data_IF_750375739791
#
_entry.id   IF_750375739791
#
_cell.length_a   1.000
_cell.length_b   1.000
_cell.length_c   1.000
_cell.angle_alpha   90.00
_cell.angle_beta   90.00
_cell.angle_gamma   90.00
#
_symmetry.space_group_name_H-M   'P 1'
#
loop_
_entity.id
_entity.type
_entity.pdbx_description
1 polymer ?
#
# COMPACT_ATOMS: atom_id res chain seq x y z
N UNK A 1 87.37 11.82 -33.78
CA UNK A 1 86.38 11.05 -32.76
C UNK A 1 85.30 11.36 -32.32
N UNK A 2 84.13 10.84 -33.09
CA UNK A 2 83.19 11.21 -32.79
C UNK A 2 81.99 10.18 -31.71
N UNK A 3 81.98 10.23 -30.37
CA UNK A 3 81.27 9.57 -29.44
C UNK A 3 79.76 9.43 -29.65
N UNK A 4 79.41 8.98 -30.47
CA UNK A 4 77.80 8.93 -30.47
C UNK A 4 77.05 8.01 -29.46
N UNK A 5 76.57 9.37 -28.81
CA UNK A 5 75.45 9.44 -27.73
C UNK A 5 73.78 8.39 -28.39
N UNK A 6 73.85 7.36 -27.54
CA UNK A 6 72.32 6.48 -28.56
C UNK A 6 71.63 7.40 -27.63
N UNK A 7 70.30 7.77 -28.16
CA UNK A 7 69.34 8.18 -27.76
C UNK A 7 68.17 7.14 -27.45
N UNK A 8 67.70 6.85 -26.26
CA UNK A 8 66.95 6.03 -25.73
C UNK A 8 65.47 6.33 -26.46
N UNK A 9 64.90 5.45 -27.29
CA UNK A 9 63.32 5.33 -27.89
C UNK A 9 62.44 5.40 -26.50
N UNK A 10 61.95 6.14 -25.63
CA UNK A 10 61.29 5.90 -24.68
C UNK A 10 59.71 5.14 -25.87
N UNK A 11 59.39 4.13 -25.35
CA UNK A 11 58.56 3.33 -25.63
C UNK A 11 57.34 3.69 -25.70
N UNK A 12 56.41 4.66 -26.75
CA UNK A 12 55.20 5.17 -26.76
C UNK A 12 54.25 4.29 -26.22
N UNK A 13 54.59 3.05 -25.87
CA UNK A 13 53.46 1.72 -25.64
C UNK A 13 52.92 1.59 -24.35
N UNK A 14 53.20 3.08 -22.95
CA UNK A 14 52.78 2.97 -21.92
C UNK A 14 51.79 3.47 -21.94
N UNK A 15 51.34 4.78 -22.96
CA UNK A 15 50.19 5.55 -22.55
C UNK A 15 48.87 5.54 -23.46
N UNK A 16 48.80 3.89 -23.63
CA UNK A 16 47.23 3.39 -24.30
C UNK A 16 46.49 2.88 -23.34
N UNK A 17 45.87 3.36 -22.51
CA UNK A 17 45.13 2.80 -21.58
C UNK A 17 44.77 3.75 -20.12
N UNK A 18 45.26 5.03 -19.92
CA UNK A 18 44.73 5.78 -18.88
C UNK A 18 42.72 5.56 -19.08
N UNK A 19 42.00 5.07 -19.62
CA UNK A 19 40.79 4.95 -19.46
C UNK A 19 40.20 6.00 -17.89
N UNK A 20 38.87 6.52 -18.35
CA UNK A 20 38.57 7.10 -17.19
C UNK A 20 38.06 6.09 -15.97
N UNK A 21 38.82 5.93 -15.13
CA UNK A 21 38.65 5.18 -13.65
C UNK A 21 37.59 6.36 -13.07
N UNK A 22 35.94 5.25 -13.01
CA UNK A 22 34.96 6.32 -12.13
C UNK A 22 36.22 5.66 -10.83
N UNK A 23 36.32 6.87 -9.93
CA UNK A 23 36.76 6.70 -8.73
C UNK A 23 35.63 6.19 -7.75
N UNK A 24 34.27 6.59 -8.05
CA UNK A 24 33.74 6.63 -6.96
C UNK A 24 32.06 6.62 -7.41
N UNK A 25 30.97 6.11 -7.53
CA UNK A 25 29.76 6.44 -8.09
C UNK A 25 28.70 6.80 -6.24
N UNK A 26 28.92 8.34 -5.89
CA UNK A 26 28.55 9.12 -4.89
C UNK A 26 26.52 9.21 -5.26
N UNK A 27 26.08 8.39 -4.38
CA UNK A 27 24.60 8.97 -4.31
C UNK A 27 24.10 9.77 -4.14
N UNK A 28 23.46 10.66 -4.73
CA UNK A 28 22.73 11.66 -4.46
C UNK A 28 21.60 11.46 -3.64
N UNK A 29 21.98 11.66 -2.13
CA UNK A 29 20.18 11.38 -1.00
C UNK A 29 20.09 12.63 -0.35
N UNK A 30 19.16 13.25 -0.61
CA UNK A 30 18.07 14.29 0.20
C UNK A 30 16.99 13.46 0.83
N UNK A 31 17.44 13.59 2.23
CA UNK A 31 16.94 12.98 3.69
C UNK A 31 15.28 13.39 3.46
N UNK A 32 15.23 14.90 3.16
CA UNK A 32 14.23 15.57 3.13
C UNK A 32 13.28 15.34 2.42
N UNK A 33 13.69 15.27 1.06
CA UNK A 33 13.02 15.31 -0.03
C UNK A 33 12.24 13.87 0.05
N UNK A 34 13.18 12.82 0.68
CA UNK A 34 12.66 11.31 0.45
C UNK A 34 11.64 11.10 1.69
N UNK A 35 11.76 11.79 2.63
CA UNK A 35 10.69 11.39 3.47
C UNK A 35 9.24 12.39 3.67
N UNK A 36 9.34 13.82 2.79
CA UNK A 36 8.42 14.08 2.18
C UNK A 36 7.31 13.03 1.34
N UNK A 37 7.85 12.73 0.25
CA UNK A 37 8.11 11.81 -0.63
C UNK A 37 6.89 10.64 0.24
N UNK A 38 7.62 9.96 1.21
CA UNK A 38 7.11 8.85 1.92
C UNK A 38 5.96 9.23 2.49
N UNK A 39 5.82 9.79 3.21
CA UNK A 39 4.53 11.02 3.69
C UNK A 39 3.50 11.24 3.01
N UNK A 40 4.24 11.90 1.54
CA UNK A 40 3.06 11.89 0.61
C UNK A 40 2.45 11.09 0.19
N UNK A 41 3.04 9.69 -0.55
CA UNK A 41 2.80 8.02 -0.68
C UNK A 41 1.59 7.59 0.48
N UNK A 42 2.10 7.89 1.71
CA UNK A 42 1.36 6.89 2.90
C UNK A 42 -0.02 7.94 2.98
N UNK A 43 -0.04 9.10 2.65
CA UNK A 43 -0.98 9.87 3.14
C UNK A 43 -2.20 9.51 1.35
N UNK A 44 -1.69 9.56 0.53
CA UNK A 44 -2.08 9.28 -0.58
C UNK A 44 -2.73 7.56 -0.50
N UNK A 45 -2.19 6.58 -0.17
CA UNK A 45 -2.47 5.38 0.27
C UNK A 45 -3.68 5.24 0.91
N UNK A 46 -3.22 5.73 2.30
CA UNK A 46 -4.47 5.74 3.19
C UNK A 46 -6.09 6.65 2.69
N UNK A 47 -5.59 7.46 1.95
CA UNK A 47 -7.17 8.14 1.55
C UNK A 47 -7.52 7.35 0.82
N UNK A 48 -6.89 6.54 -0.55
CA UNK A 48 -7.17 5.67 -1.46
C UNK A 48 -7.93 4.53 -0.48
N UNK A 49 -7.09 4.30 -0.24
CA UNK A 49 -7.55 2.91 0.95
C UNK A 49 -9.01 3.16 1.41
N UNK A 50 -9.22 4.22 2.19
CA UNK A 50 -10.74 4.63 2.93
C UNK A 50 -11.64 5.09 1.78
N UNK A 51 -11.50 5.82 0.64
CA UNK A 51 -12.33 5.94 -0.59
C UNK A 51 -12.52 4.45 -0.89
N UNK A 52 -12.15 3.70 -1.00
CA UNK A 52 -12.41 2.27 -2.45
C UNK A 52 -13.24 1.60 -0.65
N UNK A 53 -12.98 1.47 0.47
CA UNK A 53 -13.46 0.84 0.99
C UNK A 53 -15.06 1.63 1.24
N UNK A 54 -15.49 2.97 1.30
CA UNK A 54 -16.26 3.91 0.98
C UNK A 54 -17.22 3.40 -0.42
N UNK A 55 -16.17 3.61 -0.97
CA UNK A 55 -17.49 2.97 -2.35
C UNK A 55 -17.68 1.65 -2.52
N UNK A 56 -16.95 0.41 -1.26
CA UNK A 56 -17.75 -0.35 -1.11
C UNK A 56 -18.65 -0.57 -0.81
N UNK A 57 -18.84 0.18 0.96
CA UNK A 57 -20.03 0.24 1.51
C UNK A 57 -21.34 0.98 0.64
N UNK A 58 -21.11 2.07 -0.08
CA UNK A 58 -22.13 2.61 -1.02
C UNK A 58 -22.27 1.74 -1.84
N UNK A 59 -21.66 1.25 -2.43
CA UNK A 59 -22.55 0.14 -3.85
C UNK A 59 -23.09 -1.26 -2.85
N UNK A 60 -22.46 -1.44 -1.73
CA UNK A 60 -23.83 -2.46 -1.08
C UNK A 60 -25.41 -1.84 -0.74
N UNK A 61 -25.11 -0.40 -0.33
CA UNK A 61 -26.25 0.30 0.20
C UNK A 61 -26.84 0.94 -1.30
N UNK A 62 -26.16 1.16 -2.55
CA UNK A 62 -27.19 1.91 -3.47
C UNK A 62 -28.05 0.97 -3.97
N UNK A 63 -29.11 2.19 -4.08
CA UNK A 63 -30.61 1.15 -4.68
C UNK A 63 -30.45 0.31 -5.96
N UNK A 64 -30.71 -0.67 -5.80
CA UNK A 64 -31.19 -1.61 -7.03
C UNK A 64 -32.53 -1.48 -6.86
N UNK A 65 -33.41 -2.31 -8.16
CA UNK A 65 -34.79 -2.52 -8.18
C UNK A 65 -35.25 -3.02 -7.22
N UNK A 66 -34.40 -3.98 -6.14
CA UNK A 66 -35.27 -4.30 -4.89
C UNK A 66 -34.06 -4.02 -3.87
N UNK A 67 -34.34 -3.01 -3.70
CA UNK A 67 -33.91 -1.99 -2.15
C UNK A 67 -34.28 -2.22 -0.84
N UNK A 68 -33.68 -2.15 0.08
CA UNK A 68 -34.40 -1.99 1.51
C UNK A 68 -35.26 -0.83 1.49
N UNK A 69 -35.47 0.13 1.21
CA UNK A 69 -36.22 1.77 0.72
C UNK A 69 -37.76 1.15 0.13
N UNK A 70 -37.78 0.29 -0.78
CA UNK A 70 -38.48 -0.34 -1.61
C UNK A 70 -39.50 -1.28 -1.11
N UNK A 71 -38.54 -2.38 0.20
CA UNK A 71 -38.81 -3.07 0.83
C UNK A 71 -40.20 -2.56 1.91
N UNK A 72 -39.26 -1.73 2.61
CA UNK A 72 -39.98 -1.07 3.49
C UNK A 72 -41.02 -0.05 2.76
N UNK A 73 -40.86 0.57 1.99
CA UNK A 73 -42.08 1.40 1.29
C UNK A 73 -43.26 0.18 0.65
N UNK A 74 -42.82 -1.21 0.29
CA UNK A 74 -44.07 -1.66 -0.18
C UNK A 74 -44.66 -2.44 1.41
N UNK A 75 -44.17 -2.54 2.42
CA UNK A 75 -44.56 -2.96 3.60
C UNK A 75 -45.38 -1.92 4.08
N UNK A 76 -45.14 -0.64 4.63
CA UNK A 76 -46.12 0.35 4.89
C UNK A 76 -47.58 0.51 3.99
N UNK A 77 -47.38 0.28 2.67
CA UNK A 77 -48.53 0.47 1.34
C UNK A 77 -49.31 -0.71 1.61
N UNK A 78 -48.85 -1.71 2.25
CA UNK A 78 -49.70 -2.73 2.51
C UNK A 78 -50.56 -3.35 3.83
N UNK A 79 -49.61 -2.02 4.79
CA UNK A 79 -50.61 -1.98 5.88
C UNK A 79 -51.61 -0.76 5.70
N UNK A 80 -51.21 -0.07 4.69
CA UNK A 80 -52.71 1.01 4.60
C UNK A 80 -53.58 0.29 3.71
N UNK A 81 -53.22 -1.05 2.97
CA UNK A 81 -54.64 -1.29 2.48
C UNK A 81 -55.41 -2.40 3.42
N UNK A 82 -54.61 -2.80 4.60
CA UNK A 82 -55.52 -2.89 5.96
C UNK A 82 -56.16 -2.43 6.54
N UNK A 83 -55.69 -1.31 6.21
CA UNK A 83 -56.82 -0.01 7.36
C UNK A 83 -57.89 0.48 6.14
N UNK A 84 -57.38 0.46 5.09
CA UNK A 84 -58.37 0.63 4.25
C UNK A 84 -59.41 -0.37 4.13
N UNK A 85 -59.15 -1.88 4.05
CA UNK A 85 -60.74 -2.81 3.56
C UNK A 85 -60.23 -3.90 4.96
N UNK A 86 -60.62 -3.49 6.13
CA UNK A 86 -60.17 -3.86 7.44
C UNK A 86 -60.57 -5.79 7.29
N UNK A 87 -61.69 -5.84 6.87
CA UNK A 87 -62.24 -7.54 6.88
C UNK A 87 -61.44 -8.17 5.81
N UNK A 88 -60.65 -8.04 4.74
CA UNK A 88 -59.82 -8.37 3.67
C UNK A 88 -58.85 -9.11 3.99
N UNK A 89 -59.39 -10.47 4.02
CA UNK A 89 -58.32 -11.60 4.60
C UNK A 89 -56.93 -11.95 3.62
N UNK A 90 -56.89 -11.07 2.12
CA UNK A 90 -55.71 -10.95 0.98
C UNK A 90 -55.08 -9.56 1.27
N UNK A 91 -55.60 -8.69 1.77
CA UNK A 91 -54.70 -7.53 2.16
C UNK A 91 -53.81 -7.91 3.52
N UNK A 92 -54.28 -8.88 4.12
CA UNK A 92 -53.35 -8.98 5.51
C UNK A 92 -52.61 -9.96 5.38
N UNK A 93 -52.57 -10.69 4.60
CA UNK A 93 -52.00 -12.17 4.01
C UNK A 93 -50.81 -11.36 2.65
N UNK A 94 -51.16 -10.37 2.02
CA UNK A 94 -50.09 -10.08 1.53
C UNK A 94 -48.91 -9.02 2.27
N UNK A 95 -49.54 -7.91 3.36
CA UNK A 95 -48.82 -7.65 4.66
C UNK A 95 -47.93 -8.49 5.10
N UNK A 96 -48.31 -9.84 5.73
CA UNK A 96 -47.41 -10.75 6.34
C UNK A 96 -46.62 -10.93 5.06
N UNK A 97 -46.09 -11.57 4.32
CA UNK A 97 -45.70 -11.62 3.01
C UNK A 97 -44.76 -10.70 3.02
N UNK A 98 -44.91 -9.17 2.58
CA UNK A 98 -44.05 -7.93 2.74
C UNK A 98 -43.49 -8.12 4.34
N UNK A 99 -43.93 -7.57 4.63
CA UNK A 99 -43.14 -8.18 5.82
C UNK A 99 -41.83 -9.13 6.41
N UNK A 100 -42.29 -10.45 5.93
CA UNK A 100 -41.18 -11.36 5.65
C UNK A 100 -39.91 -10.89 5.00
N UNK A 101 -40.70 -10.41 3.23
CA UNK A 101 -39.57 -9.91 2.56
C UNK A 101 -38.85 -8.78 3.18
N UNK A 102 -39.71 -8.20 3.97
CA UNK A 102 -38.79 -7.04 4.75
C UNK A 102 -37.59 -7.58 5.80
N UNK A 103 -38.13 -8.65 6.27
CA UNK A 103 -37.25 -9.17 7.12
C UNK A 103 -35.76 -9.95 6.46
N UNK A 104 -36.01 -10.59 5.26
CA UNK A 104 -35.29 -11.01 4.42
C UNK A 104 -34.30 -10.24 3.82
N UNK A 105 -34.97 -8.66 3.48
CA UNK A 105 -34.03 -7.79 3.54
C UNK A 105 -32.72 -7.79 4.07
N UNK A 106 -33.16 -7.05 5.39
CA UNK A 106 -32.43 -6.56 6.26
C UNK A 106 -30.96 -8.07 6.90
N UNK A 107 -31.81 -8.98 6.97
CA UNK A 107 -30.44 -10.00 7.50
C UNK A 107 -30.00 -10.00 6.18
N UNK A 108 -29.90 -10.30 4.68
CA UNK A 108 -28.72 -9.89 3.58
C UNK A 108 -28.47 -8.93 3.57
N UNK A 109 -28.64 -7.69 4.51
CA UNK A 109 -27.71 -6.99 4.35
C UNK A 109 -26.99 -6.80 5.79
N UNK A 110 -27.10 -7.09 6.58
CA UNK A 110 -26.52 -7.22 7.88
C UNK A 110 -25.53 -8.57 7.48
N UNK A 111 -25.53 -9.39 6.59
CA UNK A 111 -24.70 -10.52 6.04
C UNK A 111 -23.86 -9.97 5.41
N UNK A 112 -24.74 -8.83 4.51
CA UNK A 112 -23.24 -8.36 3.33
C UNK A 112 -22.78 -7.31 4.08
N UNK A 113 -23.07 -6.54 5.12
CA UNK A 113 -21.90 -5.47 6.10
C UNK A 113 -20.83 -6.46 6.60
N UNK A 114 -21.48 -7.92 7.14
CA UNK A 114 -20.43 -8.68 7.99
C UNK A 114 -19.42 -9.36 7.19
N UNK A 115 -19.47 -9.87 6.19
CA UNK A 115 -18.84 -9.70 5.24
C UNK A 115 -17.96 -8.70 4.73
N UNK A 116 -17.75 -7.66 4.37
CA UNK A 116 -17.08 -6.69 4.47
C UNK A 116 -15.99 -6.27 5.41
N UNK A 117 -17.10 -6.25 6.66
CA UNK A 117 -16.13 -6.05 8.13
C UNK A 117 -15.21 -6.90 7.98
N UNK A 118 -15.41 -8.52 7.71
CA UNK A 118 -14.22 -9.43 7.56
C UNK A 118 -13.13 -9.54 6.50
N UNK A 119 -13.67 -8.76 5.08
CA UNK A 119 -12.38 -8.12 4.19
C UNK A 119 -11.64 -7.74 4.34
N UNK A 120 -12.26 -5.80 5.96
CA UNK A 120 -11.68 -5.45 6.15
C UNK A 120 -10.70 -5.58 7.02
N UNK A 121 -11.17 -6.26 7.77
CA UNK A 121 -10.16 -7.22 9.18
C UNK A 121 -9.19 -7.59 7.99
N UNK A 122 -8.97 -9.04 7.01
CA UNK A 122 -8.33 -9.67 6.69
C UNK A 122 -7.52 -9.08 5.70
N UNK A 123 -7.96 -7.87 4.80
CA UNK A 123 -6.74 -6.77 4.45
C UNK A 123 -5.69 -6.22 5.41
N UNK A 124 -6.41 -5.75 6.70
CA UNK A 124 -5.27 -4.90 7.75
C UNK A 124 -4.13 -6.13 8.30
N UNK A 125 -4.44 -7.32 8.49
CA UNK A 125 -4.01 -8.78 9.21
C UNK A 125 -2.65 -8.81 7.81
N UNK A 126 -3.33 -9.04 6.79
CA UNK A 126 -2.02 -8.98 5.36
C UNK A 126 -0.87 -7.68 5.51
N UNK A 127 -1.72 -6.45 5.78
CA UNK A 127 -0.76 -5.18 6.01
C UNK A 127 0.16 -5.38 7.07
N UNK A 128 -0.46 -6.23 8.23
CA UNK A 128 0.48 -5.88 9.39
C UNK A 128 1.58 -7.28 8.92
N UNK A 129 1.00 -8.16 8.37
CA UNK A 129 1.78 -9.24 7.91
C UNK A 129 2.77 -8.80 6.93
N UNK A 130 2.34 -7.81 5.90
CA UNK A 130 3.73 -7.44 5.31
C UNK A 130 4.56 -6.60 5.95
N UNK A 131 3.86 -5.17 6.92
CA UNK A 131 4.75 -4.35 7.68
C UNK A 131 5.87 -5.26 8.61
N UNK A 132 5.51 -6.84 9.11
CA UNK A 132 6.97 -7.65 10.08
C UNK A 132 7.59 -7.95 8.77
N UNK A 133 7.14 -8.03 7.50
CA UNK A 133 8.21 -8.99 6.91
C UNK A 133 9.05 -7.73 6.28
N UNK A 134 8.73 -6.91 6.11
CA UNK A 134 9.62 -5.63 5.62
C UNK A 134 10.65 -4.87 6.24
N UNK A 135 9.91 -5.14 8.21
CA UNK A 135 11.14 -4.84 8.88
C UNK A 135 11.87 -6.05 9.09
N UNK A 136 12.01 -7.58 9.22
CA UNK A 136 12.63 -8.44 9.20
C UNK A 136 13.89 -8.32 7.99
N UNK A 137 13.43 -7.55 6.65
CA UNK A 137 14.42 -8.02 5.31
C UNK A 137 15.27 -6.47 5.46
N UNK A 138 14.34 -5.39 6.13
CA UNK A 138 15.04 -3.79 6.15
C UNK A 138 16.53 -4.37 7.62
N UNK A 139 16.41 -5.11 8.26
CA UNK A 139 17.04 -5.32 9.90
C UNK A 139 17.97 -6.23 8.86
N UNK A 140 18.12 -7.30 8.64
CA UNK A 140 19.00 -8.30 7.23
C UNK A 140 19.85 -6.99 6.62
N UNK A 141 18.81 -6.01 5.73
CA UNK A 141 19.71 -5.28 4.63
C UNK A 141 20.98 -4.68 6.08
N UNK A 142 20.51 -3.89 7.03
CA UNK A 142 21.05 -3.55 7.87
C UNK A 142 22.45 -4.01 8.46
N UNK A 143 22.04 -5.31 8.80
CA UNK A 143 23.30 -5.87 9.13
C UNK A 143 24.38 -6.45 8.11
N UNK A 144 23.81 -6.24 6.88
CA UNK A 144 25.03 -6.22 5.89
C UNK A 144 25.68 -5.05 5.36
N UNK A 145 24.69 -3.69 5.67
CA UNK A 145 25.38 -2.67 5.72
C UNK A 145 26.49 -2.41 6.24
N UNK A 146 25.69 -2.58 7.91
CA UNK A 146 26.83 -2.77 9.32
C UNK A 146 28.34 -3.19 8.58
N UNK A 147 28.16 -4.97 8.24
CA UNK A 147 28.97 -5.54 7.95
C UNK A 147 30.36 -5.15 6.46
N UNK A 148 29.87 -4.96 5.41
CA UNK A 148 30.15 -4.12 4.12
C UNK A 148 31.12 -3.03 4.03
N UNK A 149 30.82 -2.24 5.40
CA UNK A 149 31.44 -0.66 5.53
C UNK A 149 30.60 0.24 4.18
N UNK A 150 30.85 1.54 4.84
CA UNK A 150 30.39 2.91 3.88
C UNK A 150 30.99 2.51 2.54
N UNK A 151 32.79 2.16 2.50
CA UNK A 151 33.81 2.89 1.49
C UNK A 151 33.25 1.97 0.03
N UNK A 152 32.77 0.74 -0.08
CA UNK A 152 32.67 0.01 -1.00
C UNK A 152 31.78 0.22 -1.69
N UNK A 153 31.87 0.44 -3.52
CA UNK A 153 30.77 0.62 -4.23
C UNK A 153 29.38 -0.62 -3.96
N UNK A 154 29.61 -1.60 -3.62
CA UNK A 154 28.88 -2.71 -3.18
C UNK A 154 27.92 -1.92 -1.96
N UNK A 155 27.79 -1.31 -1.17
CA UNK A 155 27.09 -0.48 -0.47
C UNK A 155 25.98 0.39 -1.44
N UNK A 156 25.90 1.33 -2.21
CA UNK A 156 24.67 1.42 -3.13
C UNK A 156 23.69 0.93 -3.24
N UNK A 157 24.09 -0.55 -3.75
CA UNK A 157 23.02 -1.29 -4.41
C UNK A 157 22.23 -2.01 -2.58
N UNK A 158 22.58 -1.96 -1.62
CA UNK A 158 22.41 -2.80 -0.08
C UNK A 158 21.50 -1.10 0.09
N UNK A 159 21.97 0.02 0.08
CA UNK A 159 21.23 1.13 0.67
C UNK A 159 19.84 1.42 -0.44
N UNK A 160 19.89 1.15 -1.97
CA UNK A 160 19.17 1.09 -2.67
C UNK A 160 18.21 0.13 -2.68
N UNK A 161 17.97 -1.16 -2.51
CA UNK A 161 17.28 -2.46 -2.16
C UNK A 161 16.77 -1.51 -0.44
N UNK A 162 17.08 -0.98 0.36
CA UNK A 162 16.73 -0.81 1.90
C UNK A 162 15.63 0.27 1.40
N UNK A 163 16.06 1.01 0.44
CA UNK A 163 15.47 2.24 0.96
C UNK A 163 13.73 2.18 -0.41
N UNK A 164 13.77 0.99 -1.26
CA UNK A 164 12.80 0.43 -1.62
C UNK A 164 11.91 -0.27 -0.66
N UNK A 165 12.52 -0.97 0.52
CA UNK A 165 11.52 -1.46 1.33
C UNK A 165 11.14 -0.60 2.42
N UNK A 166 11.58 0.28 2.50
CA UNK A 166 11.19 1.58 3.66
C UNK A 166 9.78 2.59 2.55
N UNK A 167 10.19 2.73 1.33
CA UNK A 167 9.10 3.16 0.29
C UNK A 167 7.76 2.05 0.53
N UNK A 168 8.07 0.98 0.36
CA UNK A 168 6.68 -0.06 0.03
C UNK A 168 6.36 -0.17 1.81
N UNK A 169 6.97 0.18 2.75
CA UNK A 169 6.27 0.45 4.16
C UNK A 169 5.64 1.34 4.48
N UNK A 170 6.17 2.48 3.61
CA UNK A 170 5.63 3.49 3.68
C UNK A 170 4.17 3.69 3.26
N UNK A 171 4.00 2.76 1.98
CA UNK A 171 2.99 2.63 1.37
C UNK A 171 1.16 1.79 2.35
N UNK A 172 1.72 1.44 3.29
CA UNK A 172 1.41 0.26 3.91
C UNK A 172 0.67 1.15 5.33
N UNK A 173 1.99 1.64 5.93
CA UNK A 173 1.55 2.57 7.03
C UNK A 173 2.38 3.96 6.99
N UNK A 174 2.33 5.00 8.12
CA UNK A 174 3.08 5.93 8.61
C UNK A 174 4.05 5.53 9.28
N UNK A 175 5.66 5.80 8.29
CA UNK A 175 6.61 5.64 9.00
C UNK A 175 7.67 6.92 9.32
N UNK A 176 8.28 7.24 10.25
CA UNK A 176 9.66 7.94 10.40
C UNK A 176 10.95 6.85 10.33
N UNK A 177 11.85 7.71 9.63
CA UNK A 177 12.58 7.13 9.28
C UNK A 177 14.37 8.04 9.64
N UNK A 178 15.20 7.02 10.44
CA UNK A 178 15.87 7.68 11.25
C UNK A 178 17.56 7.09 10.57
N UNK A 179 18.51 8.13 10.14
CA UNK A 179 19.54 7.32 9.26
C UNK A 179 21.00 7.35 10.30
N UNK A 180 21.32 6.36 10.57
CA UNK A 180 22.65 6.22 11.85
C UNK A 180 23.74 7.07 10.46
N UNK A 181 25.18 6.52 11.59
CA UNK A 181 26.14 7.31 10.79
C UNK A 181 27.09 6.17 9.76
N UNK A 182 26.63 5.05 9.98
CA UNK A 182 26.90 3.99 9.14
C UNK A 182 26.20 3.34 8.40
N UNK A 183 25.15 4.62 7.69
CA UNK A 183 23.78 4.07 6.49
C UNK A 183 22.53 3.14 7.14
N UNK A 184 22.77 2.68 8.42
CA UNK A 184 21.42 1.99 8.78
C UNK A 184 20.67 2.90 8.78
N UNK A 185 18.96 1.93 8.96
CA UNK A 185 18.17 3.02 8.85
C UNK A 185 17.27 2.35 10.16
N UNK A 186 16.64 3.25 11.38
CA UNK A 186 15.64 3.14 12.03
C UNK A 186 14.59 3.11 11.22
N UNK A 187 13.32 2.51 12.24
CA UNK A 187 12.39 3.06 11.72
C UNK A 187 10.91 2.80 12.99
#
# INVERSE_FOLDING_TARGET
EVSGAGGGVTEISDQTGLGVRVEQIRRAFDEFLIDKARQASSNFKSADSFSNEVKSLENLLLPTDSNLSSAIGDFFNSLQDIAAYPDDQASRIVAIEKGKDLAAQFNMYSDRIENLKDQILDKTKNAVTSVNLISTQISNINAKILASGVATGGSNALLDQRDLLLDQMSELTQITVRYGSKGQAEV
#
